data_IF_493031372059
#
_entry.id   IF_493031372059
#
_cell.length_a   1.000
_cell.length_b   1.000
_cell.length_c   1.000
_cell.angle_alpha   90.00
_cell.angle_beta   90.00
_cell.angle_gamma   90.00
#
_symmetry.space_group_name_H-M   'P 1'
#
loop_
_entity.id
_entity.type
_entity.pdbx_description
1 polymer ?
#
# COMPACT_ATOMS: atom_id res chain seq x y z
N UNK A 1 -17.69 -3.97 3.52
CA UNK A 1 -17.17 -2.83 4.89
C UNK A 1 -17.24 -1.52 4.30
N UNK A 2 -16.47 -1.14 4.81
CA UNK A 2 -15.99 0.91 4.69
C UNK A 2 -14.66 0.74 3.57
N UNK A 3 -13.95 -0.30 3.66
CA UNK A 3 -13.03 -0.11 2.95
C UNK A 3 -13.42 -0.51 1.29
N UNK A 4 -14.48 -1.39 0.70
CA UNK A 4 -15.23 -2.01 -0.26
C UNK A 4 -15.63 -0.55 -0.91
N UNK A 5 -16.50 0.40 0.45
CA UNK A 5 -16.88 1.54 -0.28
C UNK A 5 -15.88 2.78 -0.67
N UNK A 6 -14.74 2.67 0.17
CA UNK A 6 -13.83 4.22 0.13
C UNK A 6 -13.27 3.13 -1.47
N UNK A 7 -12.77 2.18 -1.80
CA UNK A 7 -12.38 1.73 -2.88
C UNK A 7 -13.51 2.00 -4.31
N UNK A 8 -14.48 1.53 -4.12
CA UNK A 8 -15.34 2.23 -5.13
C UNK A 8 -15.49 3.83 -5.25
N UNK A 9 -15.38 4.52 -4.06
CA UNK A 9 -15.68 6.04 -4.22
C UNK A 9 -14.41 6.61 -4.98
N UNK A 10 -12.78 6.13 -5.28
CA UNK A 10 -11.89 6.01 -5.45
C UNK A 10 -11.75 5.89 -7.07
N UNK A 11 -12.01 4.90 -6.82
CA UNK A 11 -12.28 4.41 -8.24
C UNK A 11 -13.35 5.22 -9.68
N UNK A 12 -14.52 5.82 -9.11
CA UNK A 12 -15.34 6.79 -9.70
C UNK A 12 -14.29 7.43 -9.64
N UNK A 13 -13.81 8.10 -9.38
CA UNK A 13 -12.71 9.41 -9.46
C UNK A 13 -11.48 9.25 -10.70
N UNK A 14 -11.05 7.92 -10.93
CA UNK A 14 -10.13 7.76 -11.55
C UNK A 14 -9.84 8.36 -13.32
N UNK A 15 -11.29 7.83 -13.82
CA UNK A 15 -11.31 8.68 -14.89
C UNK A 15 -10.73 10.16 -15.23
N UNK A 16 -11.52 10.95 -14.59
CA UNK A 16 -10.70 12.18 -14.38
C UNK A 16 -9.44 12.59 -14.10
N UNK A 17 -8.41 11.69 -14.31
CA UNK A 17 -7.27 11.73 -13.37
C UNK A 17 -6.42 10.80 -14.72
N UNK A 18 -6.72 9.64 -15.17
CA UNK A 18 -6.16 8.86 -15.57
C UNK A 18 -6.84 8.42 -16.91
N UNK A 19 -6.30 8.47 -17.87
CA UNK A 19 -6.56 8.07 -18.67
C UNK A 19 -6.54 6.56 -19.66
N UNK A 20 -6.04 5.79 -18.63
CA UNK A 20 -5.83 4.35 -18.72
C UNK A 20 -6.78 4.00 -17.14
N UNK A 21 -7.35 2.76 -17.64
CA UNK A 21 -8.41 2.23 -16.53
C UNK A 21 -8.22 0.54 -15.66
N UNK A 22 -7.80 0.19 -15.10
CA UNK A 22 -7.48 -1.13 -14.83
C UNK A 22 -9.17 -2.37 -15.18
N UNK A 23 -9.26 -2.80 -15.25
CA UNK A 23 -10.29 -3.51 -15.88
C UNK A 23 -9.93 -4.84 -15.26
N UNK A 24 -9.32 -5.50 -14.42
CA UNK A 24 -9.28 -6.10 -13.59
C UNK A 24 -9.72 -5.66 -12.06
N UNK A 25 -10.32 -6.55 -11.63
CA UNK A 25 -11.47 -6.47 -9.94
C UNK A 25 -10.45 -6.48 -9.10
N UNK A 26 -10.79 -5.70 -8.02
CA UNK A 26 -9.92 -6.14 -6.73
C UNK A 26 -10.58 -6.80 -5.90
N UNK A 27 -10.64 -7.47 -4.72
CA UNK A 27 -10.94 -8.13 -3.96
C UNK A 27 -10.22 -7.74 -2.79
N UNK A 28 -11.05 -7.23 -1.60
CA UNK A 28 -10.49 -7.14 0.09
C UNK A 28 -10.70 -8.53 1.14
N UNK A 29 -9.87 -9.02 1.29
CA UNK A 29 -9.86 -10.21 2.03
C UNK A 29 -9.03 -10.28 3.38
N UNK A 30 -9.41 -10.80 4.47
CA UNK A 30 -8.67 -11.54 5.70
C UNK A 30 -7.63 -12.08 5.05
N UNK A 31 -6.23 -11.93 5.81
CA UNK A 31 -5.06 -13.07 5.38
C UNK A 31 -5.35 -14.37 6.01
N UNK A 32 -5.35 -15.24 5.37
CA UNK A 32 -6.06 -16.69 6.26
C UNK A 32 -5.04 -16.77 7.91
N UNK A 33 -6.17 -17.27 8.68
CA UNK A 33 -5.29 -17.02 10.27
C UNK A 33 -4.28 -17.69 10.48
N UNK A 34 -4.03 -19.57 9.51
CA UNK A 34 -3.13 -19.95 9.70
C UNK A 34 -1.71 -19.30 9.33
N UNK A 35 -1.66 -18.00 8.99
CA UNK A 35 -0.47 -17.28 8.10
C UNK A 35 -0.34 -16.11 9.01
N UNK A 36 -1.12 -15.61 9.79
CA UNK A 36 -1.36 -14.04 10.19
C UNK A 36 -0.46 -13.97 10.98
N UNK A 37 0.17 -15.31 12.08
CA UNK A 37 1.36 -14.28 12.47
C UNK A 37 2.70 -14.35 11.66
N UNK A 38 2.82 -14.68 10.65
CA UNK A 38 3.98 -13.97 9.72
C UNK A 38 3.85 -13.35 8.88
N UNK A 39 2.78 -12.85 8.67
CA UNK A 39 2.67 -12.16 7.35
C UNK A 39 2.81 -10.47 7.52
N UNK A 40 2.91 -9.77 6.78
CA UNK A 40 2.51 -8.24 6.77
C UNK A 40 1.14 -8.37 7.00
N UNK A 41 1.30 -6.62 7.57
CA UNK A 41 -0.29 -5.75 7.91
C UNK A 41 -0.92 -6.04 6.50
N UNK A 42 -0.31 -5.67 5.74
CA UNK A 42 -1.12 -5.50 4.75
C UNK A 42 -0.28 -6.09 2.86
N UNK A 43 -0.80 -6.44 1.89
CA UNK A 43 -0.22 -6.80 0.84
C UNK A 43 -1.31 -7.04 -0.45
N UNK A 44 -1.10 -6.78 -1.76
CA UNK A 44 -1.49 -7.27 -2.67
C UNK A 44 -0.82 -8.83 -3.07
N UNK A 45 -2.15 -9.15 -4.08
CA UNK A 45 -2.15 -10.38 -4.80
C UNK A 45 -2.44 -10.13 -6.67
N UNK A 46 -1.67 -10.02 -6.80
CA UNK A 46 -1.82 -10.07 -8.83
C UNK A 46 -3.01 -10.89 -9.34
N UNK A 47 -4.07 -9.86 -10.11
CA UNK A 47 -5.07 -11.12 -10.57
C UNK A 47 -4.30 -11.98 -11.31
N UNK A 48 -5.44 -13.01 -11.85
CA UNK A 48 -4.31 -13.84 -13.08
C UNK A 48 -4.31 -13.44 -14.60
N UNK A 49 -3.36 -13.61 -15.19
CA UNK A 49 -3.33 -12.36 -16.64
C UNK A 49 -4.40 -13.12 -17.39
N UNK A 50 -4.91 -14.77 -16.98
CA UNK A 50 -5.91 -15.16 -18.24
C UNK A 50 -7.51 -14.85 -17.91
N UNK A 51 -7.57 -13.99 -16.68
CA UNK A 51 -8.95 -13.33 -15.94
C UNK A 51 -9.59 -13.96 -14.90
N UNK A 52 -9.05 -15.43 -14.73
CA UNK A 52 -9.50 -16.60 -14.13
C UNK A 52 -10.17 -15.93 -12.58
N UNK A 53 -8.81 -14.93 -12.02
CA UNK A 53 -8.75 -14.65 -10.68
C UNK A 53 -8.57 -13.20 -10.74
N UNK A 54 -9.47 -12.92 -9.86
CA UNK A 54 -9.28 -11.17 -9.38
C UNK A 54 -7.81 -10.91 -8.56
N UNK A 55 -7.69 -9.72 -8.88
CA UNK A 55 -6.42 -9.06 -7.84
C UNK A 55 -7.06 -9.06 -6.55
N UNK A 56 -6.23 -9.23 -5.86
CA UNK A 56 -6.28 -9.27 -4.14
C UNK A 56 -5.94 -8.55 -3.12
N UNK A 57 -6.14 -7.66 -2.42
CA UNK A 57 -5.94 -6.72 -1.34
C UNK A 57 -5.87 -8.00 0.53
N UNK A 58 -5.26 -8.51 0.80
CA UNK A 58 -5.00 -8.90 1.93
C UNK A 58 -4.73 -7.74 3.20
N UNK A 59 -5.68 -8.02 4.24
CA UNK A 59 -5.22 -7.33 5.31
C UNK A 59 -5.35 -7.99 6.47
N UNK A 60 -4.09 -8.07 7.36
CA UNK A 60 -3.88 -8.78 8.85
C UNK A 60 -5.08 -8.19 9.64
N UNK A 61 -5.86 -9.13 10.21
CA UNK A 61 -6.54 -8.88 11.67
C UNK A 61 -6.66 -9.25 12.72
N UNK A 62 -4.97 -10.19 12.72
CA UNK A 62 -4.56 -10.60 13.89
C UNK A 62 -4.78 -10.40 15.27
N UNK A 63 -4.16 -8.81 15.46
CA UNK A 63 -4.05 -7.91 16.22
C UNK A 63 -5.14 -6.35 15.47
N UNK A 64 -5.78 -6.34 15.80
CA UNK A 64 -6.87 -5.12 15.52
C UNK A 64 -5.89 -3.55 15.77
N UNK A 65 -5.54 -3.98 17.08
CA UNK A 65 -4.98 -2.68 18.12
C UNK A 65 -3.70 -1.96 17.53
N UNK A 66 -2.83 -2.52 16.09
CA UNK A 66 -2.05 -2.40 15.56
C UNK A 66 -2.87 -1.72 14.15
N UNK A 67 -4.05 -1.85 13.72
CA UNK A 67 -4.29 -1.49 12.89
C UNK A 67 -5.48 -0.02 13.44
N UNK A 68 -5.51 1.00 14.04
CA UNK A 68 -6.42 2.10 14.03
C UNK A 68 -7.20 2.47 12.81
N UNK A 69 -8.05 2.31 12.56
CA UNK A 69 -9.46 2.49 11.82
C UNK A 69 -8.97 4.18 10.48
N UNK A 70 -8.23 4.36 11.58
CA UNK A 70 -7.71 5.85 10.90
C UNK A 70 -6.57 5.32 9.61
N UNK A 71 -5.58 4.49 9.66
CA UNK A 71 -4.63 3.92 9.11
C UNK A 71 -5.29 3.08 7.52
N UNK A 72 -5.95 2.52 7.97
CA UNK A 72 -7.06 2.02 6.68
C UNK A 72 -7.20 2.06 5.73
N UNK A 73 -7.69 3.22 5.53
CA UNK A 73 -7.60 4.49 4.08
C UNK A 73 -6.76 4.34 3.52
N UNK A 74 -5.81 4.88 4.08
CA UNK A 74 -3.85 4.47 3.45
C UNK A 74 -3.76 3.62 2.86
N UNK A 75 -3.52 2.73 3.77
CA UNK A 75 -2.95 1.17 3.20
C UNK A 75 -4.18 0.50 2.15
N UNK A 76 -5.22 0.99 1.96
CA UNK A 76 -6.52 0.59 1.13
C UNK A 76 -6.05 1.62 -0.21
N UNK A 77 -5.57 2.44 0.03
CA UNK A 77 -5.33 3.14 -1.18
C UNK A 77 -3.67 3.12 -1.66
N UNK A 78 -2.64 2.43 -0.60
CA UNK A 78 -1.63 1.77 -1.40
C UNK A 78 -1.98 0.80 -1.82
N UNK A 79 -2.62 -0.30 -1.73
CA UNK A 79 -2.81 -1.85 -1.92
C UNK A 79 -3.85 -2.41 -2.71
N UNK A 80 -4.79 -1.30 -3.24
CA UNK A 80 -5.83 -1.27 -3.85
C UNK A 80 -5.78 -0.92 -5.19
N UNK A 81 -6.63 0.77 -5.01
CA UNK A 81 -7.04 1.84 -6.31
C UNK A 81 -6.13 3.00 -5.29
N UNK A 82 -5.76 3.65 -6.18
CA UNK A 82 -4.47 3.83 -7.32
C UNK A 82 -3.09 2.92 -6.88
N UNK A 83 -2.90 2.49 -5.66
CA UNK A 83 -2.18 2.12 -5.47
C UNK A 83 -1.72 0.67 -6.34
N UNK A 84 -0.93 -0.59 -5.98
CA UNK A 84 -0.50 -1.86 -6.20
C UNK A 84 -1.33 -2.48 -7.32
N UNK A 85 -3.00 -2.64 -6.72
CA UNK A 85 -3.47 -3.24 -7.86
C UNK A 85 -3.54 -2.21 -9.40
N UNK A 86 -3.80 -1.06 -9.10
CA UNK A 86 -3.97 -0.43 -10.30
C UNK A 86 -2.86 -0.15 -11.68
N UNK A 87 -1.54 -0.10 -10.96
CA UNK A 87 -0.35 0.35 -11.79
C UNK A 87 0.01 -1.05 -12.24
N UNK A 88 -0.42 -2.07 -11.34
CA UNK A 88 -0.26 -3.82 -11.77
C UNK A 88 -0.92 -4.31 -12.95
N UNK A 89 -2.20 -4.02 -12.80
CA UNK A 89 -3.73 -4.24 -13.21
C UNK A 89 -3.05 -3.72 -14.83
N UNK A 90 -2.77 -2.39 -14.86
CA UNK A 90 -2.68 -1.41 -16.09
C UNK A 90 -1.41 -2.33 -16.71
N UNK A 91 -0.40 -2.53 -16.46
CA UNK A 91 0.72 -3.63 -16.66
C UNK A 91 0.45 -4.60 -17.51
N UNK A 92 -0.17 -5.50 -16.85
CA UNK A 92 -0.69 -6.69 -17.05
C UNK A 92 -1.70 -5.96 -18.53
N UNK A 93 -2.47 -5.84 -18.51
CA UNK A 93 -3.38 -5.17 -19.72
C UNK A 93 -2.75 -4.33 -20.28
N UNK A 94 -1.58 -4.22 -20.62
CA UNK A 94 -0.64 -2.95 -21.74
C UNK A 94 -0.76 -3.80 -23.15
N UNK A 95 -0.82 -3.88 -24.46
CA UNK A 95 -0.66 -4.23 -25.11
C UNK A 95 0.84 -3.58 -25.63
N UNK A 96 1.88 -4.67 -25.99
CA UNK A 96 3.27 -5.02 -26.22
C UNK A 96 4.13 -4.49 -25.42
N UNK A 97 3.70 -5.17 -24.23
CA UNK A 97 4.74 -5.13 -23.46
C UNK A 97 5.53 -6.78 -23.38
N UNK A 98 6.57 -6.46 -23.75
CA UNK A 98 6.99 -8.19 -23.20
C UNK A 98 6.37 -8.78 -21.97
N UNK A 99 5.91 -10.18 -21.89
CA UNK A 99 5.52 -10.93 -20.85
C UNK A 99 6.33 -10.72 -19.24
N UNK A 100 8.36 -11.10 -20.12
CA UNK A 100 8.58 -10.83 -18.70
C UNK A 100 8.80 -9.61 -17.77
N UNK A 101 8.16 -8.40 -18.58
CA UNK A 101 8.08 -6.94 -18.03
C UNK A 101 6.88 -6.61 -17.62
N UNK A 102 5.65 -7.59 -18.21
CA UNK A 102 4.31 -7.14 -17.49
C UNK A 102 3.90 -7.96 -16.02
N UNK A 103 4.69 -9.02 -16.62
CA UNK A 103 4.91 -10.34 -15.35
C UNK A 103 5.66 -11.07 -14.58
N UNK A 104 6.68 -10.44 -14.42
CA UNK A 104 7.54 -11.37 -14.36
C UNK A 104 8.59 -10.18 -13.52
N UNK A 105 9.08 -9.49 -14.15
CA UNK A 105 10.07 -8.69 -13.32
C UNK A 105 9.80 -7.71 -12.59
N UNK A 106 9.11 -7.84 -11.56
CA UNK A 106 8.96 -6.21 -10.46
C UNK A 106 10.06 -6.01 -9.74
N UNK A 107 10.65 -4.59 -10.00
CA UNK A 107 11.19 -3.59 -9.36
C UNK A 107 10.69 -3.26 -8.48
N UNK A 108 10.96 -3.35 -7.13
CA UNK A 108 10.39 -2.70 -5.52
C UNK A 108 10.59 -1.29 -5.42
N UNK A 109 11.43 -0.58 -5.86
CA UNK A 109 11.59 0.25 -5.54
C UNK A 109 10.31 1.22 -6.52
N UNK A 110 9.76 0.78 -7.90
CA UNK A 110 8.94 1.15 -8.60
C UNK A 110 7.62 0.71 -8.36
N UNK A 111 7.08 -0.46 -7.82
CA UNK A 111 6.10 -0.62 -7.10
C UNK A 111 5.46 0.07 -5.54
N UNK A 112 7.04 0.15 -4.82
CA UNK A 112 6.53 0.87 -3.60
C UNK A 112 6.22 2.03 -4.20
N UNK A 113 7.46 3.29 -4.82
CA UNK A 113 7.12 4.19 -5.15
C UNK A 113 6.18 4.44 -5.90
N UNK A 114 5.67 3.76 -7.06
CA UNK A 114 4.10 4.10 -7.19
C UNK A 114 3.09 4.34 -6.09
N UNK A 115 3.23 3.03 -5.02
CA UNK A 115 2.29 2.83 -4.22
C UNK A 115 1.96 4.00 -3.46
N UNK A 116 3.53 4.25 -2.71
CA UNK A 116 3.23 5.78 -1.77
C UNK A 116 3.09 6.63 -2.67
N UNK A 117 3.41 7.41 -4.10
CA UNK A 117 2.47 8.50 -5.12
C UNK A 117 1.47 8.16 -4.95
N UNK A 118 0.63 7.34 -5.19
CA UNK A 118 -0.51 6.47 -5.30
C UNK A 118 -1.39 7.22 -4.00
N UNK A 119 -0.65 7.14 -2.43
CA UNK A 119 -1.55 7.48 -1.41
C UNK A 119 -1.73 8.92 -1.14
N UNK A 120 -0.37 9.49 -1.75
CA UNK A 120 -0.29 11.21 -2.24
C UNK A 120 -1.63 11.56 -3.54
N UNK A 121 -1.48 10.68 -4.06
CA UNK A 121 -3.10 11.12 -5.04
C UNK A 121 -4.33 10.99 -4.73
N UNK A 122 -4.33 10.23 -3.52
CA UNK A 122 -5.93 10.29 -2.86
C UNK A 122 -5.60 11.14 -1.89
N UNK A 123 -4.70 11.67 -1.38
CA UNK A 123 -5.23 13.00 -0.76
C UNK A 123 -5.51 14.44 -1.43
N UNK A 124 -4.30 14.65 -3.06
CA UNK A 124 -4.64 15.45 -3.80
C UNK A 124 -6.21 15.77 -3.96
N UNK A 125 -6.51 13.91 -4.63
CA UNK A 125 -8.40 13.86 -5.35
C UNK A 125 -9.12 14.33 -4.06
N UNK A 126 -8.45 14.63 -3.20
CA UNK A 126 -10.11 14.65 -2.00
C UNK A 126 -10.51 13.53 -1.31
N UNK A 127 -9.89 12.34 -1.25
CA UNK A 127 -10.40 11.38 -0.16
C UNK A 127 -10.42 11.13 0.90
N UNK A 128 -9.82 12.16 1.20
CA UNK A 128 -9.92 12.70 3.13
C UNK A 128 -10.80 14.14 3.07
N UNK A 129 -11.49 14.37 2.38
CA UNK A 129 -12.25 15.69 2.67
C UNK A 129 -12.81 16.18 3.59
N UNK A 130 -13.66 14.74 4.28
CA UNK A 130 -14.59 14.37 5.28
C UNK A 130 -13.99 13.43 6.11
N UNK A 131 -12.88 12.92 6.11
CA UNK A 131 -11.89 12.39 7.39
C UNK A 131 -10.49 12.22 7.25
N UNK A 132 -10.63 13.66 8.40
CA UNK A 132 -9.24 14.42 8.71
C UNK A 132 -8.44 13.26 9.52
N UNK A 133 -8.94 12.12 10.22
CA UNK A 133 -8.18 10.64 10.70
C UNK A 133 -7.65 10.57 9.82
N UNK A 134 -8.55 9.98 8.40
CA UNK A 134 -7.79 9.18 7.75
C UNK A 134 -6.67 10.01 7.36
N UNK A 135 -6.89 11.32 6.70
CA UNK A 135 -5.43 12.17 7.05
C UNK A 135 -4.60 11.74 7.52
N UNK A 136 -5.10 12.26 8.55
CA UNK A 136 -3.71 12.04 10.02
C UNK A 136 -2.89 10.48 9.49
N UNK A 137 -3.40 9.42 9.35
CA UNK A 137 -3.04 8.38 8.93
C UNK A 137 -2.23 8.04 7.64
N UNK A 138 -2.43 9.18 6.68
CA UNK A 138 -1.52 9.39 5.65
C UNK A 138 -0.43 9.67 5.75
N UNK A 139 -0.51 10.86 6.72
CA UNK A 139 1.03 12.16 7.10
C UNK A 139 1.38 11.09 7.84
N UNK A 140 1.11 10.45 8.61
CA UNK A 140 1.50 9.46 9.83
C UNK A 140 2.73 8.00 9.15
N UNK A 141 1.62 7.75 7.72
CA UNK A 141 2.41 6.00 6.81
C UNK A 141 3.57 6.91 5.91
N UNK A 142 3.22 7.96 6.13
CA UNK A 142 4.25 8.91 4.88
C UNK A 142 5.48 9.45 5.36
N UNK A 143 5.24 9.84 7.25
CA UNK A 143 6.59 10.09 7.87
C UNK A 143 7.39 8.66 7.94
N UNK A 144 6.57 7.55 8.19
CA UNK A 144 7.28 6.35 8.38
C UNK A 144 8.07 6.17 7.44
N UNK A 145 7.54 6.00 5.80
CA UNK A 145 8.39 5.55 4.86
C UNK A 145 9.49 7.09 4.58
N UNK A 146 9.53 7.85 4.77
CA UNK A 146 10.63 8.96 5.00
C UNK A 146 11.70 8.93 5.87
N UNK A 147 11.18 8.33 7.15
CA UNK A 147 11.74 7.34 8.33
C UNK A 147 12.78 6.26 7.47
N UNK A 148 12.37 5.61 6.99
CA UNK A 148 12.90 3.81 6.62
C UNK A 148 13.94 4.43 5.79
N UNK A 149 13.46 5.62 4.78
CA UNK A 149 14.93 6.43 3.91
C UNK A 149 15.98 6.21 4.84
N UNK A 150 16.17 6.88 5.87
CA UNK A 150 17.32 7.01 6.88
C UNK A 150 17.99 5.84 7.54
N UNK A 151 16.91 5.26 7.78
CA UNK A 151 17.06 4.06 8.48
C UNK A 151 17.76 2.84 7.78
N UNK A 152 17.35 2.65 6.59
CA UNK A 152 18.41 1.58 5.57
C UNK A 152 19.52 2.38 5.54
N UNK A 153 19.92 3.35 5.01
CA UNK A 153 20.76 4.20 4.67
C UNK A 153 21.99 3.97 6.14
N UNK A 154 21.37 3.83 7.12
CA UNK A 154 22.01 4.06 8.14
C UNK A 154 22.32 2.68 8.41
N UNK A 155 21.92 1.54 8.51
CA UNK A 155 22.17 0.17 8.79
C UNK A 155 23.34 -0.15 7.61
N UNK A 156 22.86 0.31 6.08
CA UNK A 156 23.03 -0.59 5.32
C UNK A 156 24.59 0.42 4.55
N UNK A 157 24.70 1.61 5.07
CA UNK A 157 25.78 2.46 5.02
C UNK A 157 26.95 3.23 5.24
N UNK A 158 26.15 3.10 6.81
CA UNK A 158 26.84 3.62 7.99
C UNK A 158 26.87 3.13 9.08
N UNK A 159 26.33 1.52 9.23
CA UNK A 159 26.53 0.72 9.92
C UNK A 159 26.04 0.75 11.05
N UNK A 160 24.59 1.42 11.21
CA UNK A 160 24.36 1.85 12.62
C UNK A 160 23.31 0.15 13.42
N UNK A 161 23.39 0.20 14.38
CA UNK A 161 23.32 -0.98 14.91
C UNK A 161 21.62 -1.21 14.84
N UNK A 162 20.70 -2.39 15.31
CA UNK A 162 19.73 -2.33 15.15
C UNK A 162 18.90 -1.53 16.36
N UNK A 163 19.41 -1.37 17.35
CA UNK A 163 19.07 -0.55 18.48
C UNK A 163 19.17 1.12 18.21
N UNK A 164 20.26 1.63 17.31
CA UNK A 164 20.65 2.81 16.89
C UNK A 164 19.29 2.95 15.58
N UNK A 165 18.77 2.24 14.48
CA UNK A 165 17.61 2.18 13.67
C UNK A 165 16.46 2.83 14.58
N UNK A 166 16.20 1.65 15.84
CA UNK A 166 15.13 1.65 16.34
C UNK A 166 14.90 2.98 17.15
N UNK A 167 15.73 3.54 17.54
CA UNK A 167 16.15 4.76 18.26
C UNK A 167 15.46 5.96 17.96
N UNK A 168 16.20 5.93 16.54
CA UNK A 168 15.86 6.59 15.53
C UNK A 168 14.15 6.63 15.00
N UNK A 169 13.67 5.63 14.63
CA UNK A 169 12.27 5.52 14.41
C UNK A 169 11.15 6.31 15.51
N UNK A 170 11.88 5.75 16.66
CA UNK A 170 10.85 5.80 17.73
C UNK A 170 10.92 7.60 17.74
N UNK A 171 12.16 8.09 17.67
CA UNK A 171 12.20 9.59 17.90
C UNK A 171 11.40 10.24 16.82
N UNK A 172 11.11 10.27 15.83
CA UNK A 172 10.70 10.58 14.89
C UNK A 172 9.24 10.45 14.63
N UNK A 173 8.89 8.90 14.29
CA UNK A 173 7.72 9.05 14.43
C UNK A 173 6.55 8.62 15.32
N UNK A 174 7.28 8.54 16.93
CA UNK A 174 6.28 8.26 18.27
C UNK A 174 6.03 7.05 17.88
N UNK A 175 6.14 5.88 17.30
CA UNK A 175 5.50 4.41 17.68
C UNK A 175 6.38 3.65 18.38
N UNK A 176 5.68 2.89 18.83
CA UNK A 176 5.98 1.95 20.41
C UNK A 176 7.04 1.39 19.98
N UNK A 177 8.37 0.86 20.20
CA UNK A 177 9.60 0.21 20.40
C UNK A 177 9.14 -1.47 19.86
N UNK A 178 8.00 -1.97 20.51
CA UNK A 178 7.79 -3.15 20.13
C UNK A 178 6.57 -3.43 18.88
N UNK A 179 6.81 -2.22 18.08
CA UNK A 179 6.07 -1.90 16.80
C UNK A 179 7.02 -1.72 15.59
N UNK A 180 8.29 -1.92 15.94
CA UNK A 180 9.22 -1.42 14.96
C UNK A 180 10.41 -2.66 15.25
#
# INVERSE_FOLDING_TARGET
>A
GDLNKQTVAITEKMPLYFGAQARAKVEIKRVPVYIEAGAAGGYYQNAALDGSRPGAYYINLRDTGEWPRFSLPTLTYHEAIPGHHWQISIAQEAKGLPLIRSAILGFVSYGEGWALYAEQIADEIGAYENDPAGRLGYLRDALFRAARLVVDTGIHHRKWTREQAIDYMVSVTGKQRSSL
#
